data_IF_177138548452
#
_entry.id   IF_177138548452
#
_cell.length_a   1.000
_cell.length_b   1.000
_cell.length_c   1.000
_cell.angle_alpha   90.00
_cell.angle_beta   90.00
_cell.angle_gamma   90.00
#
_symmetry.space_group_name_H-M   'P 1'
#
loop_
_entity.id
_entity.type
_entity.pdbx_description
1 polymer ?
#
# COMPACT_ATOMS: atom_id res chain seq x y z
N UNK A 1 -16.61 -14.07 -2.66
CA UNK A 1 -16.37 -12.58 -2.88
C UNK A 1 -17.34 -12.13 -3.73
N UNK A 2 -17.25 -12.13 -5.03
CA UNK A 2 -18.38 -12.01 -6.00
C UNK A 2 -19.90 -12.06 -5.72
N UNK A 3 -19.89 -12.67 -5.05
CA UNK A 3 -21.58 -13.10 -4.24
C UNK A 3 -21.42 -11.60 -3.28
N UNK A 4 -20.45 -12.03 -2.38
CA UNK A 4 -20.52 -10.74 -1.50
C UNK A 4 -20.42 -9.13 -1.75
N UNK A 5 -19.64 -9.05 -3.14
CA UNK A 5 -19.85 -7.11 -3.54
C UNK A 5 -21.01 -7.72 -4.34
N UNK A 6 -21.71 -8.75 -4.83
CA UNK A 6 -23.29 -8.36 -5.33
C UNK A 6 -24.16 -8.21 -4.45
N UNK A 7 -24.05 -8.86 -3.36
CA UNK A 7 -25.16 -8.27 -1.87
C UNK A 7 -24.87 -6.99 -1.71
N UNK A 8 -23.14 -6.30 -1.58
CA UNK A 8 -23.38 -5.01 -0.93
C UNK A 8 -23.89 -3.85 -1.59
N UNK A 9 -24.03 -4.74 -3.14
CA UNK A 9 -24.99 -3.63 -4.13
C UNK A 9 -26.19 -4.35 -4.44
N UNK A 10 -26.70 -4.77 -3.72
CA UNK A 10 -28.18 -5.17 -3.73
C UNK A 10 -28.65 -6.05 -4.80
N UNK A 11 -27.73 -6.39 -5.72
CA UNK A 11 -27.62 -7.36 -6.80
C UNK A 11 -28.24 -8.89 -7.02
N UNK A 12 -28.99 -9.44 -6.63
CA UNK A 12 -29.26 -11.02 -6.91
C UNK A 12 -28.32 -11.79 -7.25
N UNK A 13 -27.75 -13.14 -6.82
CA UNK A 13 -27.08 -13.67 -6.99
C UNK A 13 -27.41 -14.69 -8.10
N UNK A 14 -28.34 -14.98 -8.24
CA UNK A 14 -28.37 -15.51 -9.54
C UNK A 14 -28.52 -14.85 -10.51
N UNK A 15 -28.80 -13.11 -11.17
CA UNK A 15 -28.17 -12.80 -12.24
C UNK A 15 -26.98 -12.17 -12.69
N UNK A 16 -25.78 -12.30 -11.52
CA UNK A 16 -24.62 -12.43 -11.37
C UNK A 16 -24.26 -13.90 -12.10
N UNK A 17 -24.53 -15.23 -11.29
CA UNK A 17 -24.22 -16.24 -11.96
C UNK A 17 -24.92 -16.58 -13.35
N UNK A 18 -25.85 -15.72 -13.72
CA UNK A 18 -26.47 -15.62 -15.69
C UNK A 18 -25.41 -15.06 -16.12
N UNK A 19 -25.27 -13.92 -15.64
CA UNK A 19 -24.07 -13.31 -16.31
C UNK A 19 -22.75 -13.68 -16.99
N UNK A 20 -22.01 -14.65 -15.62
CA UNK A 20 -20.82 -15.47 -15.95
C UNK A 20 -21.18 -16.53 -16.73
N UNK A 21 -22.13 -16.81 -17.35
CA UNK A 21 -22.54 -18.10 -18.38
C UNK A 21 -22.22 -17.69 -19.60
N UNK A 22 -22.12 -15.66 -19.65
CA UNK A 22 -21.44 -15.58 -21.40
C UNK A 22 -20.32 -16.16 -21.50
N UNK A 23 -20.16 -16.63 -22.90
CA UNK A 23 -18.85 -17.03 -23.11
C UNK A 23 -18.41 -15.94 -23.59
N UNK A 24 -16.50 -16.41 -22.88
CA UNK A 24 -15.68 -15.31 -23.13
C UNK A 24 -14.84 -15.84 -25.25
N UNK A 25 -13.75 -14.80 -25.03
CA UNK A 25 -13.25 -15.25 -26.53
C UNK A 25 -12.95 -16.13 -26.75
N UNK A 26 -12.28 -17.26 -25.63
CA UNK A 26 -12.02 -18.50 -25.75
C UNK A 26 -13.10 -19.49 -26.00
N UNK A 27 -14.25 -19.30 -26.53
CA UNK A 27 -15.45 -20.24 -26.21
C UNK A 27 -15.75 -20.80 -25.06
N UNK A 28 -15.28 -21.14 -23.63
CA UNK A 28 -15.50 -21.24 -22.86
C UNK A 28 -16.75 -20.23 -21.58
N UNK A 29 -16.70 -20.52 -20.76
CA UNK A 29 -17.97 -19.11 -19.92
C UNK A 29 -16.82 -18.85 -19.13
N UNK A 30 -17.23 -17.33 -18.73
CA UNK A 30 -16.63 -16.92 -17.57
C UNK A 30 -16.75 -17.95 -16.30
N UNK A 31 -17.44 -18.87 -16.06
CA UNK A 31 -17.71 -19.53 -15.29
C UNK A 31 -17.02 -20.70 -15.25
N UNK A 32 -16.48 -21.37 -16.07
CA UNK A 32 -15.78 -22.64 -16.40
C UNK A 32 -14.45 -21.82 -16.46
N UNK A 33 -14.40 -20.79 -16.76
CA UNK A 33 -12.75 -20.14 -16.41
C UNK A 33 -11.92 -20.20 -15.19
N UNK A 34 -12.90 -19.17 -14.84
CA UNK A 34 -12.84 -19.01 -13.17
C UNK A 34 -13.10 -20.19 -12.09
N UNK A 35 -14.11 -21.42 -12.77
CA UNK A 35 -13.47 -22.68 -11.77
C UNK A 35 -12.32 -23.72 -11.53
N UNK A 36 -11.83 -23.31 -13.27
CA UNK A 36 -10.12 -23.45 -13.80
C UNK A 36 -9.29 -22.65 -12.98
N UNK A 37 -9.37 -21.93 -12.39
CA UNK A 37 -8.42 -20.93 -12.13
C UNK A 37 -7.61 -21.80 -11.31
N UNK A 38 -6.06 -21.43 -11.56
CA UNK A 38 -5.09 -21.96 -10.52
C UNK A 38 -4.44 -20.74 -10.15
N UNK A 39 -3.78 -19.74 -10.45
CA UNK A 39 -2.72 -18.54 -10.63
C UNK A 39 -3.62 -17.05 -10.52
N UNK A 40 -3.16 -16.08 -9.92
CA UNK A 40 -3.80 -15.24 -9.55
C UNK A 40 -3.60 -14.25 -11.32
N UNK A 41 -2.55 -14.33 -12.37
CA UNK A 41 -2.31 -13.97 -13.51
C UNK A 41 -3.71 -14.31 -14.08
N UNK A 42 -4.03 -15.72 -13.95
CA UNK A 42 -5.00 -16.06 -14.96
C UNK A 42 -6.59 -15.50 -14.07
N UNK A 43 -6.65 -15.34 -13.00
CA UNK A 43 -7.86 -14.33 -12.50
C UNK A 43 -7.36 -13.30 -13.12
N UNK A 44 -6.28 -12.33 -13.06
CA UNK A 44 -6.47 -11.06 -13.50
C UNK A 44 -6.84 -10.66 -15.02
N UNK A 45 -6.26 -12.28 -15.97
CA UNK A 45 -6.69 -11.86 -17.79
C UNK A 45 -8.05 -12.33 -17.31
N UNK A 46 -9.11 -13.13 -16.57
CA UNK A 46 -10.08 -13.70 -16.75
C UNK A 46 -11.04 -12.17 -16.66
N UNK A 47 -10.57 -11.46 -15.60
CA UNK A 47 -11.30 -10.14 -15.40
C UNK A 47 -11.08 -9.55 -16.58
N UNK A 48 -9.54 -9.30 -16.69
CA UNK A 48 -9.58 -8.31 -18.00
C UNK A 48 -10.27 -8.92 -19.41
N UNK A 49 -10.10 -9.93 -20.20
CA UNK A 49 -10.82 -10.41 -20.32
C UNK A 49 -12.64 -9.56 -21.16
N UNK A 50 -12.85 -9.98 -19.46
CA UNK A 50 -14.68 -9.46 -19.05
C UNK A 50 -14.69 -8.26 -19.11
N UNK A 51 -14.32 -6.94 -18.97
CA UNK A 51 -14.16 -6.01 -19.09
C UNK A 51 -13.91 -5.35 -20.53
N UNK A 52 -13.23 -6.01 -21.15
CA UNK A 52 -12.89 -5.60 -22.53
C UNK A 52 -13.96 -6.02 -23.26
N UNK A 53 -15.27 -6.68 -23.06
CA UNK A 53 -16.52 -6.72 -23.68
C UNK A 53 -17.05 -5.28 -23.80
N UNK A 54 -16.79 -4.85 -22.82
CA UNK A 54 -17.69 -3.68 -22.70
C UNK A 54 -17.12 -2.25 -23.37
N UNK A 55 -17.34 -1.06 -24.33
CA UNK A 55 -16.29 -0.34 -24.40
C UNK A 55 -15.96 0.82 -23.46
N UNK A 56 -14.64 1.47 -23.26
CA UNK A 56 -13.99 1.70 -22.30
C UNK A 56 -13.92 0.91 -20.87
N UNK A 57 -14.66 -0.36 -20.84
CA UNK A 57 -14.50 -1.39 -19.70
C UNK A 57 -13.43 -1.07 -18.87
N UNK A 58 -12.10 -0.89 -19.78
CA UNK A 58 -10.94 -1.13 -19.03
C UNK A 58 -10.92 -0.10 -18.25
N UNK A 59 -10.98 1.46 -18.75
CA UNK A 59 -11.04 2.69 -18.22
C UNK A 59 -11.96 2.62 -16.82
N UNK A 60 -13.15 2.39 -17.05
CA UNK A 60 -14.40 2.43 -16.11
C UNK A 60 -14.24 1.57 -15.11
N UNK A 61 -13.55 0.40 -15.30
CA UNK A 61 -13.68 -1.14 -14.30
C UNK A 61 -12.83 -1.95 -13.95
N UNK A 62 -11.37 -1.51 -14.53
CA UNK A 62 -10.08 -1.67 -14.41
C UNK A 62 -9.64 -2.09 -13.08
N UNK A 63 -10.06 -0.77 -12.30
CA UNK A 63 -9.67 -0.79 -10.63
C UNK A 63 -10.60 -1.42 -9.93
N UNK A 64 -11.65 -2.54 -10.66
CA UNK A 64 -12.25 -3.27 -9.79
C UNK A 64 -11.26 -4.90 -9.75
N UNK A 65 -10.95 -5.16 -10.66
CA UNK A 65 -9.43 -6.43 -10.85
C UNK A 65 -9.58 -7.02 -9.10
N UNK A 66 -9.78 -7.91 -8.57
CA UNK A 66 -9.42 -8.07 -7.27
C UNK A 66 -8.03 -8.83 -7.12
N UNK A 67 -7.35 -8.72 -8.33
CA UNK A 67 -5.89 -8.83 -8.15
C UNK A 67 -4.79 -7.47 -7.91
N UNK A 68 -4.52 -7.26 -6.44
CA UNK A 68 -3.29 -5.89 -6.76
C UNK A 68 -2.10 -6.26 -6.59
N UNK A 69 -1.63 -7.32 -6.30
CA UNK A 69 -0.47 -7.88 -6.55
C UNK A 69 -0.14 -8.58 -7.63
N UNK A 70 1.21 -8.46 -8.64
CA UNK A 70 1.22 -9.78 -9.39
C UNK A 70 3.25 -10.09 -9.52
N UNK A 71 3.80 -10.50 -10.23
CA UNK A 71 4.92 -11.26 -10.69
C UNK A 71 5.67 -11.86 -9.25
N UNK A 72 7.29 -12.21 -10.08
CA UNK A 72 7.93 -13.37 -9.00
C UNK A 72 7.82 -12.12 -7.26
N UNK A 73 8.28 -10.79 -7.78
CA UNK A 73 8.19 -10.02 -6.25
C UNK A 73 7.46 -9.94 -6.04
N UNK A 74 5.92 -10.84 -6.61
CA UNK A 74 4.75 -9.95 -5.83
C UNK A 74 4.39 -8.37 -5.67
N UNK A 75 4.32 -7.35 -6.47
CA UNK A 75 4.36 -5.99 -6.51
C UNK A 75 3.28 -5.85 -7.04
N UNK A 76 2.75 -4.42 -5.85
CA UNK A 76 1.51 -4.03 -6.19
C UNK A 76 1.14 -3.22 -7.66
N UNK A 77 0.20 -3.65 -8.30
CA UNK A 77 -0.15 -2.68 -9.57
C UNK A 77 -0.36 -1.13 -9.49
N UNK A 78 -0.94 -0.95 -8.48
CA UNK A 78 -0.95 0.60 -8.09
C UNK A 78 0.43 1.16 -8.29
N UNK A 79 1.24 0.58 -7.48
CA UNK A 79 2.47 1.39 -7.59
C UNK A 79 3.62 1.20 -8.92
N UNK A 80 3.47 -0.55 -9.54
CA UNK A 80 4.13 -0.08 -10.62
C UNK A 80 3.41 0.84 -11.97
N UNK A 81 2.03 1.25 -11.90
CA UNK A 81 1.29 1.71 -12.72
C UNK A 81 2.10 3.75 -12.46
N UNK A 82 2.17 3.75 -11.05
CA UNK A 82 3.03 4.87 -10.76
C UNK A 82 4.32 4.85 -11.68
N UNK A 83 5.17 3.97 -11.80
CA UNK A 83 6.73 3.88 -11.14
C UNK A 83 6.92 3.23 -13.02
N UNK A 84 6.02 4.14 -13.88
CA UNK A 84 7.02 3.49 -15.25
C UNK A 84 7.82 3.76 -15.76
N UNK A 85 8.34 5.02 -15.28
CA UNK A 85 9.49 6.27 -15.85
C UNK A 85 10.44 5.46 -15.88
N UNK A 86 11.10 5.16 -16.72
CA UNK A 86 12.69 4.45 -16.56
C UNK A 86 12.86 3.19 -16.87
N UNK A 87 11.63 2.58 -17.06
CA UNK A 87 11.23 1.15 -17.20
C UNK A 87 11.76 0.60 -18.97
N UNK A 88 12.82 0.18 -19.00
CA UNK A 88 14.01 0.18 -20.38
C UNK A 88 13.25 -0.57 -21.36
N UNK A 89 11.49 -1.18 -21.22
CA UNK A 89 11.68 -2.50 -22.58
C UNK A 89 10.54 -1.90 -23.07
N UNK A 90 9.86 -2.24 -24.22
CA UNK A 90 8.25 -1.78 -24.47
C UNK A 90 7.66 -3.14 -23.63
N UNK A 91 5.98 -2.44 -23.22
CA UNK A 91 5.46 -2.96 -22.93
C UNK A 91 4.65 -3.66 -24.30
N UNK A 92 4.33 -4.36 -24.39
CA UNK A 92 3.19 -4.99 -25.16
C UNK A 92 1.95 -5.19 -25.03
N UNK A 93 1.35 -5.11 -23.09
CA UNK A 93 0.25 -4.47 -23.29
C UNK A 93 0.24 -3.49 -22.26
N UNK A 94 -0.49 -3.59 -21.06
CA UNK A 94 -0.71 -3.35 -19.93
C UNK A 94 0.59 -2.92 -18.91
N UNK A 95 0.42 -2.23 -18.02
CA UNK A 95 1.80 -2.23 -16.63
C UNK A 95 1.28 -3.41 -16.28
N UNK A 96 0.02 -3.67 -15.38
CA UNK A 96 -0.24 -4.89 -15.21
C UNK A 96 0.12 -6.07 -15.73
N UNK A 97 -0.52 -6.52 -17.05
CA UNK A 97 0.25 -7.92 -17.91
C UNK A 97 2.05 -7.43 -17.56
N UNK A 98 2.43 -6.31 -18.03
CA UNK A 98 4.05 -6.24 -17.52
C UNK A 98 4.30 -6.96 -16.01
N UNK A 99 3.86 -6.59 -15.21
CA UNK A 99 4.30 -7.08 -13.83
C UNK A 99 4.23 -8.63 -13.25
N UNK A 100 2.76 -9.24 -14.32
CA UNK A 100 3.09 -10.59 -14.50
C UNK A 100 4.16 -11.64 -15.55
N UNK A 101 4.99 -10.45 -16.49
CA UNK A 101 6.08 -11.39 -16.80
C UNK A 101 7.36 -11.47 -15.64
N UNK A 102 7.99 -11.84 -16.11
CA UNK A 102 9.59 -12.44 -15.27
C UNK A 102 10.43 -10.84 -15.38
N UNK A 103 11.03 -10.53 -16.48
CA UNK A 103 11.46 -9.13 -16.36
C UNK A 103 10.70 -7.90 -15.56
N UNK A 104 9.26 -7.46 -16.00
CA UNK A 104 8.14 -6.42 -14.99
C UNK A 104 8.35 -6.76 -13.72
N UNK A 105 8.09 -7.77 -13.57
CA UNK A 105 7.56 -8.43 -11.90
C UNK A 105 9.48 -8.24 -11.25
N UNK A 106 10.70 -8.39 -11.73
CA UNK A 106 11.33 -8.03 -11.29
C UNK A 106 12.40 -6.71 -11.59
N UNK A 107 11.96 -6.19 -12.49
CA UNK A 107 12.32 -4.56 -12.82
C UNK A 107 11.19 -4.05 -11.55
N UNK A 108 9.55 -3.97 -11.54
CA UNK A 108 9.22 -3.11 -10.87
C UNK A 108 9.47 -3.61 -9.10
N UNK A 109 10.11 -4.78 -8.75
CA UNK A 109 10.19 -5.36 -7.47
C UNK A 109 11.48 -4.65 -6.99
N UNK A 110 12.37 -4.35 -7.79
CA UNK A 110 13.58 -4.05 -7.47
C UNK A 110 13.80 -2.44 -7.84
N UNK A 111 12.68 -2.00 -8.18
CA UNK A 111 12.48 -0.50 -8.35
C UNK A 111 11.75 0.08 -6.99
N UNK A 112 10.94 -0.74 -6.78
CA UNK A 112 10.34 -0.62 -4.91
C UNK A 112 11.39 -0.74 -4.01
N UNK A 113 12.13 -1.86 -3.64
CA UNK A 113 13.17 -2.36 -3.07
C UNK A 113 14.56 -1.65 -2.67
N UNK A 114 14.57 -0.71 -3.64
CA UNK A 114 16.06 -0.01 -3.74
C UNK A 114 15.63 1.47 -4.42
N UNK A 115 14.74 1.90 -5.20
CA UNK A 115 14.60 2.83 -6.29
C UNK A 115 13.72 4.22 -5.05
N UNK A 116 14.75 4.28 -3.81
CA UNK A 116 14.01 5.52 -2.55
C UNK A 116 15.62 5.78 -1.97
N UNK A 117 15.68 6.76 -1.47
CA UNK A 117 16.81 6.50 -0.65
C UNK A 117 16.43 6.31 0.97
N UNK A 118 17.24 5.63 1.52
CA UNK A 118 16.88 5.45 2.82
C UNK A 118 18.10 5.56 3.91
N UNK A 119 17.82 5.94 5.05
CA UNK A 119 19.13 6.44 5.90
C UNK A 119 19.04 5.21 7.01
N UNK A 120 18.63 3.58 6.16
CA UNK A 120 18.93 2.53 7.11
C UNK A 120 19.98 2.05 7.02
N UNK A 121 20.61 1.36 8.72
CA UNK A 121 21.65 0.67 8.88
C UNK A 121 21.68 -0.88 8.53
N UNK A 122 20.45 -1.29 8.52
CA UNK A 122 20.59 -2.87 7.76
C UNK A 122 19.77 -2.94 6.65
N UNK A 123 19.90 -3.68 5.91
CA UNK A 123 18.85 -4.59 5.00
C UNK A 123 17.29 -4.64 5.39
N UNK A 124 17.23 -5.21 6.52
CA UNK A 124 15.64 -5.67 6.68
C UNK A 124 14.84 -4.57 7.35
N UNK A 125 15.14 -3.08 7.01
CA UNK A 125 14.09 -2.05 7.48
C UNK A 125 13.95 -2.09 5.83
N UNK A 126 14.66 -2.31 4.51
CA UNK A 126 14.07 -2.25 3.33
C UNK A 126 12.86 -3.09 3.13
N UNK A 127 13.47 -4.22 3.26
CA UNK A 127 12.45 -5.80 3.33
C UNK A 127 11.01 -5.40 4.18
N UNK A 128 11.10 -4.91 5.55
CA UNK A 128 10.08 -4.18 5.98
C UNK A 128 9.18 -3.27 5.49
N UNK A 129 9.66 -2.76 4.44
CA UNK A 129 9.34 -1.07 3.70
C UNK A 129 8.29 -1.94 2.42
N UNK A 130 9.16 -2.85 2.30
CA UNK A 130 8.88 -3.52 0.81
C UNK A 130 7.21 -4.06 1.10
N UNK A 131 7.39 -4.50 1.85
CA UNK A 131 5.72 -5.31 3.09
C UNK A 131 4.55 -3.95 3.21
N UNK A 132 5.31 -3.33 3.67
CA UNK A 132 4.57 -2.18 4.48
C UNK A 132 4.51 -0.74 3.68
N UNK A 133 5.42 -0.45 2.69
CA UNK A 133 4.98 0.61 2.08
C UNK A 133 5.86 1.69 2.36
N UNK A 134 6.93 2.37 1.34
CA UNK A 134 8.12 3.10 1.57
C UNK A 134 7.91 4.04 2.96
N UNK A 135 8.98 3.96 3.51
CA UNK A 135 9.63 4.56 4.72
C UNK A 135 8.88 4.04 5.73
N UNK A 136 8.08 3.16 6.11
CA UNK A 136 6.74 2.51 7.55
C UNK A 136 8.08 2.02 7.99
N UNK A 137 9.44 1.59 8.09
CA UNK A 137 10.17 1.28 9.34
C UNK A 137 10.58 2.60 10.17
N UNK A 138 11.16 3.65 8.96
CA UNK A 138 11.67 4.91 9.52
C UNK A 138 10.60 5.27 10.53
N UNK A 139 8.86 5.77 9.67
CA UNK A 139 7.84 6.00 10.18
C UNK A 139 7.08 5.17 11.63
N UNK A 140 7.37 3.69 11.93
CA UNK A 140 7.50 3.10 12.93
C UNK A 140 7.50 3.78 14.08
N UNK A 141 9.71 3.90 13.83
CA UNK A 141 10.15 4.74 14.72
C UNK A 141 9.65 5.90 15.17
N UNK A 142 9.18 6.64 14.48
CA UNK A 142 8.82 7.87 14.39
C UNK A 142 7.65 7.81 15.91
N UNK A 143 6.43 7.41 15.40
CA UNK A 143 5.27 6.83 15.98
C UNK A 143 6.14 6.46 17.54
N UNK A 144 7.03 5.32 17.92
CA UNK A 144 7.71 5.57 19.23
C UNK A 144 8.07 6.34 19.45
N UNK A 145 8.81 7.69 18.79
CA UNK A 145 9.15 8.17 19.65
C UNK A 145 8.21 9.41 19.90
N UNK A 146 7.19 9.85 19.19
CA UNK A 146 5.88 10.45 19.71
C UNK A 146 5.44 9.49 20.63
N UNK A 147 5.30 8.26 20.87
CA UNK A 147 4.27 7.56 22.00
C UNK A 147 5.43 8.04 23.52
N UNK A 148 6.84 7.88 23.33
CA UNK A 148 7.25 8.30 24.52
C UNK A 148 7.10 9.29 24.80
N UNK A 149 7.37 11.09 23.99
CA UNK A 149 6.92 12.25 24.38
C UNK A 149 5.85 12.33 24.35
N UNK A 150 4.49 11.91 24.14
CA UNK A 150 3.51 12.05 24.54
C UNK A 150 2.30 11.26 25.39
N UNK A 151 3.34 9.98 25.70
CA UNK A 151 3.13 9.17 26.77
C UNK A 151 1.72 8.21 26.00
N UNK A 152 0.97 8.55 24.67
CA UNK A 152 -0.18 7.68 24.36
C UNK A 152 0.62 7.05 23.38
N UNK A 153 -0.17 5.01 23.78
CA UNK A 153 0.30 4.35 23.29
C UNK A 153 -0.05 4.71 21.19
N UNK A 154 0.57 4.49 20.85
CA UNK A 154 0.47 4.33 19.25
C UNK A 154 1.13 2.69 18.50
N UNK A 155 0.15 1.93 17.33
CA UNK A 155 0.26 1.22 16.70
C UNK A 155 1.73 1.71 16.29
N UNK A 156 2.51 0.81 16.01
CA UNK A 156 3.64 1.27 15.22
C UNK A 156 4.23 0.81 13.76
N UNK A 157 2.93 1.07 13.29
CA UNK A 157 2.52 0.15 11.67
C UNK A 157 2.96 0.84 10.62
N UNK A 158 3.68 2.36 11.08
CA UNK A 158 4.48 3.33 9.96
C UNK A 158 3.21 4.58 9.13
N UNK A 159 2.33 4.32 10.08
CA UNK A 159 0.90 4.97 9.26
C UNK A 159 1.05 6.05 10.44
N UNK A 160 1.68 7.79 9.30
CA UNK A 160 1.77 8.86 10.13
C UNK A 160 0.48 9.91 10.01
N UNK A 161 -0.13 9.29 8.90
CA UNK A 161 -1.81 9.79 8.63
C UNK A 161 -2.68 9.01 8.22
N UNK A 162 -3.93 9.57 8.00
CA UNK A 162 -5.04 9.24 7.30
C UNK A 162 -5.01 9.29 5.85
N UNK A 163 -4.45 8.44 4.37
CA UNK A 163 -4.51 8.82 3.36
C UNK A 163 -6.07 8.79 2.80
N UNK A 164 -6.68 8.39 3.50
CA UNK A 164 -7.97 8.42 2.85
C UNK A 164 -9.04 9.39 3.08
N UNK A 165 -8.72 10.11 4.06
CA UNK A 165 -9.88 11.23 5.00
C UNK A 165 -8.55 12.18 5.50
N UNK A 166 -8.73 13.45 4.77
CA UNK A 166 -8.86 14.83 6.24
C UNK A 166 -8.92 14.33 7.38
N UNK A 167 -9.34 13.69 8.22
CA UNK A 167 -9.75 13.78 9.30
C UNK A 167 -7.79 13.37 9.98
N UNK A 168 -7.54 13.43 11.16
CA UNK A 168 -6.49 13.67 11.92
C UNK A 168 -6.52 12.06 12.19
N UNK A 169 -5.78 11.31 11.77
CA UNK A 169 -4.83 9.57 12.42
C UNK A 169 -4.55 9.74 14.05
N UNK A 170 -4.96 8.48 14.71
CA UNK A 170 -3.56 8.57 16.01
C UNK A 170 -2.74 9.03 16.46
N UNK A 171 -1.58 8.70 15.17
CA UNK A 171 -0.65 9.12 15.12
C UNK A 171 -0.29 10.78 15.11
N UNK A 172 -1.24 11.26 13.94
CA UNK A 172 -1.30 12.87 14.51
C UNK A 172 -2.23 13.81 15.55
N UNK A 173 -3.34 12.54 16.07
CA UNK A 173 -3.61 13.30 17.29
C UNK A 173 -2.49 13.21 18.56
N UNK A 174 -1.74 12.62 18.67
CA UNK A 174 -1.06 12.26 19.03
C UNK A 174 0.15 13.30 19.50
N UNK A 175 0.83 13.30 18.03
CA UNK A 175 1.48 14.60 17.71
C UNK A 175 0.73 15.79 18.06
N UNK A 176 -0.24 16.06 17.79
CA UNK A 176 -0.93 17.30 18.16
C UNK A 176 -1.08 17.87 19.58
N UNK A 177 -1.07 17.10 20.17
CA UNK A 177 -1.07 16.93 22.06
C UNK A 177 0.56 17.59 22.26
N UNK A 178 1.89 17.49 21.51
CA UNK A 178 2.89 17.94 21.62
C UNK A 178 3.15 19.81 20.90
N UNK A 179 1.86 19.80 19.98
CA UNK A 179 2.15 21.50 19.83
C UNK A 179 2.94 22.05 20.22
N UNK A 180 2.16 22.70 21.67
CA UNK A 180 2.55 23.83 22.26
C UNK A 180 4.64 23.49 23.13
N UNK A 181 4.92 22.38 23.42
CA UNK A 181 6.01 21.87 23.09
C UNK A 181 7.18 21.91 22.02
N UNK A 182 6.52 21.78 21.06
CA UNK A 182 6.95 22.00 19.31
C UNK A 182 6.76 23.58 19.23
N UNK A 183 6.08 24.19 19.70
CA UNK A 183 6.35 25.19 19.09
C UNK A 183 5.63 25.62 17.33
N UNK A 184 4.31 24.58 17.46
CA UNK A 184 3.87 24.09 16.08
C UNK A 184 2.66 24.18 15.76
N UNK A 185 1.61 24.69 15.34
CA UNK A 185 0.40 24.82 15.23
C UNK A 185 -0.08 23.25 14.51
N UNK A 186 -1.28 22.82 14.54
CA UNK A 186 -1.98 21.43 13.86
C UNK A 186 -1.76 21.41 12.56
N UNK A 187 -1.64 22.91 11.81
CA UNK A 187 -1.59 22.92 10.03
C UNK A 187 -0.04 22.23 9.88
N UNK A 188 0.44 22.96 10.69
CA UNK A 188 1.79 22.71 10.38
C UNK A 188 2.45 21.46 10.92
N UNK A 189 1.79 20.75 11.64
CA UNK A 189 2.29 19.47 11.96
C UNK A 189 1.66 18.24 10.78
N UNK A 190 0.58 18.69 10.13
CA UNK A 190 -0.18 17.84 9.51
C UNK A 190 0.60 18.48 8.20
N UNK A 191 1.07 19.14 8.05
CA UNK A 191 2.09 19.41 6.90
C UNK A 191 3.25 18.75 6.53
N UNK A 192 4.20 18.30 7.15
CA UNK A 192 5.28 17.67 7.89
C UNK A 192 5.10 16.28 8.27
N UNK A 193 3.68 15.70 9.00
CA UNK A 193 3.52 14.31 8.59
C UNK A 193 3.06 14.09 7.67
N UNK A 194 2.97 14.59 6.38
CA UNK A 194 2.32 14.25 4.80
C UNK A 194 3.55 14.20 4.13
N UNK A 195 4.58 14.29 4.40
CA UNK A 195 5.99 14.19 3.58
C UNK A 195 6.15 12.49 4.48
N UNK A 196 5.57 12.12 5.29
CA UNK A 196 6.13 10.53 5.90
C UNK A 196 6.40 9.41 4.53
N UNK A 197 5.99 9.61 3.40
CA UNK A 197 6.13 8.17 2.21
C UNK A 197 7.71 9.00 1.59
N UNK A 198 8.39 10.20 2.24
CA UNK A 198 9.05 11.21 1.63
C UNK A 198 10.56 10.41 2.33
N UNK A 199 11.72 11.32 1.60
CA UNK A 199 13.06 11.29 1.96
C UNK A 199 12.88 13.06 3.00
N UNK A 200 12.53 13.31 2.72
CA UNK A 200 12.32 14.99 3.38
C UNK A 200 11.88 14.94 4.75
N UNK A 201 11.25 13.37 5.08
CA UNK A 201 10.55 13.58 6.40
C UNK A 201 11.53 13.84 7.68
N UNK A 202 12.80 13.19 7.44
CA UNK A 202 13.82 13.14 8.43
C UNK A 202 13.90 14.38 8.82
N UNK A 203 14.19 15.21 7.32
CA UNK A 203 14.83 16.79 7.89
C UNK A 203 13.84 17.54 8.17
N UNK A 204 12.61 16.97 8.10
CA UNK A 204 11.20 17.95 9.06
C UNK A 204 11.95 18.88 10.68
N UNK A 205 11.39 19.37 10.71
CA UNK A 205 11.36 20.25 11.87
C UNK A 205 10.89 19.28 13.00
N UNK A 206 9.52 19.19 12.84
CA UNK A 206 8.79 18.24 13.55
C UNK A 206 9.52 17.00 13.78
N UNK A 207 9.87 16.31 12.70
CA UNK A 207 11.15 15.01 13.21
C UNK A 207 12.21 14.94 14.19
N UNK A 208 12.47 16.16 13.87
CA UNK A 208 14.09 16.36 15.01
C UNK A 208 13.47 16.89 16.03
N UNK A 209 12.63 17.86 16.27
CA UNK A 209 11.96 17.88 17.68
C UNK A 209 10.93 17.24 18.45
N UNK A 210 10.50 16.11 18.14
CA UNK A 210 10.00 14.73 18.35
C UNK A 210 10.94 14.51 19.33
N UNK A 211 11.65 14.04 18.37
CA UNK A 211 12.99 13.09 18.65
C UNK A 211 13.62 13.75 19.90
N UNK A 212 14.21 14.83 19.57
CA UNK A 212 14.69 15.92 21.25
C UNK A 212 13.49 16.11 22.40
N UNK A 213 12.24 15.91 22.04
CA UNK A 213 11.59 15.92 23.41
C UNK A 213 11.45 14.41 23.70
N UNK A 214 11.81 13.65 22.93
CA UNK A 214 11.53 11.77 23.83
C UNK A 214 12.67 11.59 23.88
N UNK A 215 13.72 11.94 23.78
CA UNK A 215 15.54 11.40 24.21
C UNK A 215 15.62 11.71 25.65
N UNK A 216 15.00 13.56 25.30
CA UNK A 216 15.15 14.43 27.05
C UNK A 216 14.44 13.12 28.38
N UNK A 217 12.83 13.26 27.40
CA UNK A 217 12.06 12.59 28.36
C UNK A 217 12.47 11.15 28.51
N UNK A 218 13.47 10.61 27.79
CA UNK A 218 13.19 8.85 28.21
C UNK A 218 15.56 9.17 28.55
N UNK A 219 16.17 9.48 28.37
CA UNK A 219 17.66 10.14 29.17
C UNK A 219 17.81 9.19 28.06
N UNK A 220 17.92 8.49 26.92
CA UNK A 220 18.72 8.15 26.27
C UNK A 220 18.14 8.25 25.06
N UNK A 221 19.21 7.54 23.65
CA UNK A 221 19.11 7.96 21.68
C UNK A 221 18.24 6.96 21.55
N UNK A 222 17.09 7.27 20.74
CA UNK A 222 16.12 6.48 20.24
C UNK A 222 16.27 6.21 18.72
N UNK A 223 15.78 5.03 19.30
CA UNK A 223 16.17 4.59 17.10
C UNK A 223 15.46 4.90 16.16
N UNK A 224 15.84 5.14 14.87
CA UNK A 224 15.39 5.60 13.57
C UNK A 224 14.65 5.06 13.02
N UNK A 225 14.81 3.43 13.08
CA UNK A 225 14.15 2.26 12.23
C UNK A 225 13.66 1.50 13.08
N UNK A 226 12.45 0.88 13.07
CA UNK A 226 12.09 -0.17 13.51
C UNK A 226 11.20 -1.04 12.75
N UNK A 227 11.20 -2.68 13.17
CA UNK A 227 9.86 -3.40 12.41
C UNK A 227 9.00 -2.60 12.33
N UNK A 228 7.84 -2.09 11.53
CA UNK A 228 6.58 -2.13 11.43
C UNK A 228 5.71 -2.98 12.24
N UNK A 229 4.98 -2.98 12.99
CA UNK A 229 3.76 -3.65 13.42
C UNK A 229 2.39 -3.86 12.65
N UNK A 230 2.39 -4.58 11.38
CA UNK A 230 1.71 -4.84 11.12
C UNK A 230 0.88 -5.72 11.65
N UNK A 231 -0.79 -5.42 11.91
CA UNK A 231 -1.62 -6.58 11.94
C UNK A 231 -1.78 -6.95 10.56
N UNK A 232 -1.90 -8.00 10.42
CA UNK A 232 -2.46 -8.81 9.01
C UNK A 232 -3.85 -9.24 9.49
N UNK A 233 -4.57 -8.52 8.54
CA UNK A 233 -5.93 -9.45 8.32
C UNK A 233 -5.94 -9.80 6.80
N UNK A 234 -6.35 -11.55 7.30
CA UNK A 234 -6.15 -11.66 5.23
C UNK A 234 -7.42 -13.11 6.04
N UNK A 235 -8.28 -13.37 4.66
CA UNK A 235 -9.29 -14.76 5.11
C UNK A 235 -8.22 -15.84 5.45
N UNK A 236 -7.03 -15.87 4.74
CA UNK A 236 -6.55 -16.93 5.00
C UNK A 236 -5.67 -16.92 6.57
N UNK A 237 -5.54 -15.75 7.44
CA UNK A 237 -5.69 -15.79 8.86
C UNK A 237 -6.43 -15.28 9.30
N UNK A 238 -7.60 -16.18 9.63
CA UNK A 238 -8.33 -16.29 10.61
C UNK A 238 -8.04 -17.10 11.91
N UNK A 239 -7.44 -16.30 12.85
CA UNK A 239 -7.22 -16.98 14.16
C UNK A 239 -8.42 -16.93 15.01
#
# INVERSE_FOLDING_TARGET
>A
EIDRRAERMHIPAFLVHTALKIKSPNGKSYSERLDSVRTEKQLSAIFDDLISMVPMGQTLFGSLNPVRTGGPMQVSIAFAEQHTKGYPWKMDGTVRQEVFSRRGGLWFGTYHLLNYPASYSAPIYRFADFNAGWYASRNAAFQNAVSKASGVKLALDGDLIRYDSKEPGKTELATRKLAGKLGMSDSEIRRQLEKGDSFSFEETALYKKVYQLAEAKTGKSLPREMLPGIQLESPKITR
#
